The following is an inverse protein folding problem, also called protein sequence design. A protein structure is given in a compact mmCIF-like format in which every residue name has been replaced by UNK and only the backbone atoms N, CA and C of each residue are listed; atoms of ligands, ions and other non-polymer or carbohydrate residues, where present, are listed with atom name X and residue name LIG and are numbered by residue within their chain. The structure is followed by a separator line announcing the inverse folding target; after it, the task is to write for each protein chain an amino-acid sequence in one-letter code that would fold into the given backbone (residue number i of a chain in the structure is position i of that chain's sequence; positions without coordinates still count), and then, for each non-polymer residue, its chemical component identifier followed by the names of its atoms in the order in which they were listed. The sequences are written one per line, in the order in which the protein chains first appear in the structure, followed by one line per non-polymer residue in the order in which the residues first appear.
data_IF_650566497527
#
_entry.id   IF_650566497527
#
_cell.length_a   1.000
_cell.length_b   1.000
_cell.length_c   1.000
_cell.angle_alpha   90.00
_cell.angle_beta   90.00
_cell.angle_gamma   90.00
#
_symmetry.space_group_name_H-M   'P 1'
#
loop_
_entity.id
_entity.type
_entity.pdbx_description
1 polymer ?
#
# COMPACT_ATOMS: atom_id res chain seq x y z
N UNK A 1 -41.73 6.72 -51.68
CA UNK A 1 -40.83 6.45 -52.03
C UNK A 1 -40.06 5.54 -50.87
N UNK A 2 -39.78 4.49 -51.47
CA UNK A 2 -39.40 3.43 -50.38
C UNK A 2 -37.96 3.87 -49.91
N UNK A 3 -37.85 3.45 -48.73
CA UNK A 3 -36.22 3.55 -48.04
C UNK A 3 -36.26 2.61 -46.57
N UNK A 4 -35.94 1.26 -47.05
CA UNK A 4 -36.01 -0.24 -46.43
C UNK A 4 -34.75 0.00 -45.15
N UNK A 5 -35.21 -0.43 -43.91
CA UNK A 5 -34.07 -0.57 -42.62
C UNK A 5 -33.02 -1.96 -42.92
N UNK A 6 -32.30 -1.54 -43.37
CA UNK A 6 -31.00 -2.46 -42.73
C UNK A 6 -30.39 -3.08 -41.46
N UNK A 7 -31.63 -4.22 -40.92
CA UNK A 7 -31.19 -5.10 -39.49
C UNK A 7 -29.97 -6.31 -39.94
N UNK A 8 -28.56 -6.00 -39.44
CA UNK A 8 -27.61 -6.91 -39.39
C UNK A 8 -27.95 -7.53 -38.24
N UNK A 9 -28.42 -8.91 -37.80
CA UNK A 9 -28.33 -9.66 -36.92
C UNK A 9 -27.24 -10.42 -36.81
N UNK A 10 -26.37 -10.48 -36.68
CA UNK A 10 -25.03 -11.10 -36.19
C UNK A 10 -25.10 -12.25 -35.21
N UNK A 11 -25.66 -13.65 -35.78
CA UNK A 11 -26.42 -14.12 -34.40
C UNK A 11 -24.48 -15.06 -34.54
N UNK A 12 -23.11 -14.96 -34.04
CA UNK A 12 -22.31 -15.76 -33.90
C UNK A 12 -22.10 -17.18 -32.61
N UNK A 13 -22.62 -17.90 -33.38
CA UNK A 13 -22.86 -19.05 -33.01
C UNK A 13 -21.36 -19.77 -31.94
N UNK A 14 -20.77 -19.47 -30.87
CA UNK A 14 -19.86 -20.44 -30.02
C UNK A 14 -19.78 -21.72 -29.55
N UNK A 15 -19.80 -22.70 -30.33
CA UNK A 15 -19.62 -23.94 -29.86
C UNK A 15 -18.43 -24.23 -28.86
N UNK A 16 -18.97 -24.42 -27.49
CA UNK A 16 -17.76 -24.86 -26.98
C UNK A 16 -17.52 -26.59 -27.11
N UNK A 17 -16.56 -26.67 -27.39
CA UNK A 17 -16.20 -28.23 -27.33
C UNK A 17 -15.43 -28.73 -25.98
N UNK A 18 -16.57 -29.17 -25.27
CA UNK A 18 -15.77 -30.03 -23.76
C UNK A 18 -15.04 -31.22 -24.03
N UNK A 19 -13.33 -31.01 -24.04
CA UNK A 19 -12.70 -31.94 -24.10
C UNK A 19 -12.50 -32.48 -22.49
N UNK A 20 -12.94 -33.72 -22.28
CA UNK A 20 -12.42 -34.53 -21.21
C UNK A 20 -11.54 -35.27 -21.00
N UNK A 21 -10.45 -34.56 -20.04
CA UNK A 21 -9.45 -35.55 -20.03
C UNK A 21 -9.59 -36.47 -19.37
N UNK A 22 -9.35 -37.85 -19.63
CA UNK A 22 -9.62 -38.70 -18.79
C UNK A 22 -7.85 -39.05 -18.09
N UNK A 23 -8.46 -38.94 -16.62
CA UNK A 23 -7.24 -39.58 -15.59
C UNK A 23 -7.23 -40.94 -15.59
N UNK A 24 -6.04 -41.30 -15.97
CA UNK A 24 -5.68 -42.52 -16.21
C UNK A 24 -5.81 -43.28 -14.97
N UNK A 25 -6.06 -44.36 -14.34
CA UNK A 25 -6.25 -44.69 -13.39
C UNK A 25 -4.71 -45.66 -13.32
N UNK A 26 -3.70 -45.86 -12.36
CA UNK A 26 -2.26 -46.19 -12.64
C UNK A 26 -2.31 -47.02 -10.63
N UNK A 27 -2.37 -48.38 -10.66
CA UNK A 27 -2.38 -49.04 -9.68
C UNK A 27 -1.44 -48.62 -8.86
N UNK A 28 -1.91 -49.31 -7.33
CA UNK A 28 -1.45 -50.09 -6.42
C UNK A 28 0.04 -50.49 -6.66
N UNK A 29 1.41 -50.56 -6.02
CA UNK A 29 2.02 -51.69 -5.59
C UNK A 29 2.09 -51.36 -4.06
N UNK A 30 1.59 -52.32 -3.19
CA UNK A 30 1.96 -52.65 -1.66
C UNK A 30 3.66 -52.36 -1.34
N UNK A 31 3.48 -51.85 -0.13
CA UNK A 31 4.34 -52.55 0.60
C UNK A 31 4.38 -51.21 2.09
N UNK A 32 3.88 -51.61 3.23
CA UNK A 32 4.07 -52.67 4.02
C UNK A 32 5.22 -52.40 5.05
N UNK A 33 5.04 -51.09 5.74
CA UNK A 33 5.82 -51.11 6.95
C UNK A 33 4.79 -50.29 7.93
N UNK A 34 4.26 -51.45 9.08
CA UNK A 34 3.39 -51.31 10.29
C UNK A 34 4.73 -51.25 10.79
N UNK A 35 4.89 -49.93 11.39
CA UNK A 35 5.73 -49.80 13.08
C UNK A 35 5.01 -49.55 13.82
N UNK A 36 4.46 -49.84 14.53
CA UNK A 36 4.49 -50.10 16.01
C UNK A 36 4.38 -48.77 16.82
N UNK A 37 3.20 -48.25 16.99
CA UNK A 37 2.94 -47.42 18.75
C UNK A 37 3.47 -48.58 19.73
N UNK A 38 4.50 -48.26 20.16
CA UNK A 38 4.94 -48.33 21.90
C UNK A 38 6.51 -48.32 21.57
N UNK A 39 6.60 -47.77 22.52
CA UNK A 39 8.49 -47.32 22.69
C UNK A 39 9.32 -46.38 22.67
N UNK A 40 8.77 -44.92 21.62
CA UNK A 40 9.88 -44.05 22.46
C UNK A 40 9.08 -43.15 23.29
N UNK A 41 9.41 -43.20 24.76
CA UNK A 41 8.94 -42.42 25.64
C UNK A 41 10.30 -42.85 26.71
N UNK A 42 11.27 -42.91 26.50
CA UNK A 42 12.27 -42.56 26.94
C UNK A 42 13.92 -42.39 26.39
N UNK A 43 14.11 -41.40 26.09
CA UNK A 43 14.99 -40.53 26.40
C UNK A 43 14.75 -38.84 27.00
N UNK A 44 14.99 -38.84 28.57
CA UNK A 44 16.16 -38.68 29.16
C UNK A 44 16.32 -37.28 28.66
N UNK A 45 15.99 -35.98 29.14
CA UNK A 45 16.27 -35.53 30.29
C UNK A 45 18.00 -35.64 30.53
N UNK A 46 18.46 -34.13 29.41
CA UNK A 46 19.75 -33.88 29.83
C UNK A 46 20.55 -33.05 28.62
N UNK A 47 19.43 -31.88 28.97
CA UNK A 47 19.85 -30.66 27.99
C UNK A 47 18.90 -29.31 28.44
N UNK A 48 18.66 -29.78 29.69
CA UNK A 48 18.25 -27.92 30.63
C UNK A 48 19.08 -28.40 31.93
N UNK A 49 20.38 -27.35 32.43
CA UNK A 49 20.80 -26.99 33.50
C UNK A 49 21.97 -26.24 32.71
N UNK A 50 22.73 -26.12 31.81
CA UNK A 50 23.60 -25.36 31.31
C UNK A 50 23.81 -24.44 30.22
N UNK A 51 23.20 -23.27 30.75
CA UNK A 51 23.12 -22.14 29.60
C UNK A 51 22.17 -21.10 30.13
N UNK A 52 22.41 -21.32 32.21
CA UNK A 52 22.05 -20.52 32.62
C UNK A 52 23.05 -19.41 33.51
N UNK A 53 24.50 -18.82 32.86
CA UNK A 53 25.06 -18.24 33.56
C UNK A 53 26.08 -17.63 32.22
N UNK A 54 26.27 -15.91 32.26
CA UNK A 54 26.66 -15.13 31.16
C UNK A 54 25.63 -14.74 30.10
N UNK A 55 24.80 -13.96 30.12
CA UNK A 55 25.37 -12.17 30.53
C UNK A 55 24.48 -11.22 30.82
N UNK A 56 24.90 -11.03 32.22
CA UNK A 56 24.41 -9.84 32.97
C UNK A 56 25.47 -9.01 32.29
N UNK A 57 25.59 -8.58 31.35
CA UNK A 57 26.56 -7.27 30.87
C UNK A 57 25.48 -6.14 31.32
N UNK A 58 25.65 -5.41 32.87
CA UNK A 58 25.11 -4.48 33.06
C UNK A 58 25.81 -3.07 31.93
N UNK A 59 24.62 -2.54 31.27
CA UNK A 59 24.84 -0.98 30.95
C UNK A 59 24.62 -0.33 31.71
N UNK A 60 25.65 0.03 32.31
CA UNK A 60 25.60 1.49 33.28
C UNK A 60 25.42 2.57 32.30
N UNK A 61 24.49 3.30 32.20
CA UNK A 61 23.87 4.52 31.72
C UNK A 61 24.27 5.11 32.51
N UNK A 62 25.49 5.74 31.94
CA UNK A 62 26.11 7.12 32.64
C UNK A 62 24.51 8.36 32.68
N UNK A 63 24.63 8.40 34.13
CA UNK A 63 23.00 9.44 34.15
C UNK A 63 24.39 10.70 33.86
N UNK A 64 24.68 11.52 32.62
CA UNK A 64 24.76 12.70 32.70
C UNK A 64 23.70 13.66 33.17
N UNK A 65 24.16 14.18 34.38
CA UNK A 65 23.37 15.41 35.37
C UNK A 65 23.20 16.43 34.16
N UNK A 66 22.33 16.45 33.45
CA UNK A 66 22.30 17.64 32.41
C UNK A 66 22.27 18.81 33.65
N UNK A 67 22.82 19.68 33.71
CA UNK A 67 22.86 21.08 34.79
C UNK A 67 22.03 22.33 33.87
N UNK A 68 20.59 21.81 34.35
CA UNK A 68 19.18 23.09 34.36
C UNK A 68 19.40 24.29 34.22
N UNK A 69 20.21 25.24 33.43
CA UNK A 69 20.37 26.53 33.69
C UNK A 69 19.14 26.78 33.52
N UNK A 70 18.76 27.32 34.77
CA UNK A 70 17.16 28.27 35.05
C UNK A 70 17.29 29.08 33.75
N UNK A 71 15.41 29.19 33.77
CA UNK A 71 14.74 29.86 32.70
C UNK A 71 15.44 31.38 33.08
N UNK A 72 15.83 32.25 33.09
CA UNK A 72 15.76 33.29 33.13
C UNK A 72 14.30 34.22 32.94
N UNK A 73 13.42 34.26 33.33
CA UNK A 73 12.18 34.55 32.70
C UNK A 73 12.53 36.35 31.80
N UNK A 74 13.13 36.40 31.22
CA UNK A 74 13.41 37.50 30.02
C UNK A 74 12.24 37.28 28.64
N UNK A 75 11.12 37.86 28.81
CA UNK A 75 10.33 38.19 28.07
C UNK A 75 10.99 38.97 26.97
N UNK A 76 12.06 38.34 26.19
CA UNK A 76 12.70 39.20 25.50
C UNK A 76 12.49 38.79 24.13
N UNK A 77 10.94 40.20 23.38
CA UNK A 77 10.36 40.22 22.59
C UNK A 77 11.11 40.12 21.54
N UNK A 78 12.61 39.83 21.07
CA UNK A 78 12.68 40.63 19.96
C UNK A 78 14.04 40.44 19.31
N UNK A 79 14.79 39.09 19.93
CA UNK A 79 16.17 37.69 19.17
C UNK A 79 15.47 37.54 17.88
N UNK A 80 15.34 38.28 16.76
CA UNK A 80 15.07 37.32 15.32
C UNK A 80 16.84 36.77 15.69
N UNK A 81 16.85 35.53 15.95
CA UNK A 81 18.08 34.71 15.22
C UNK A 81 17.97 34.32 14.22
N UNK A 82 19.19 35.28 13.15
CA UNK A 82 19.33 35.56 12.11
C UNK A 82 20.57 34.34 11.70
N UNK A 83 19.87 33.04 12.02
CA UNK A 83 20.37 32.01 11.64
C UNK A 83 20.57 32.20 9.98
N UNK A 84 21.64 32.60 9.54
CA UNK A 84 22.37 32.17 8.74
C UNK A 84 23.03 30.70 8.29
N UNK A 85 21.95 29.93 8.29
CA UNK A 85 21.45 28.46 8.00
C UNK A 85 21.07 29.09 6.57
N UNK A 86 22.62 28.38 5.39
CA UNK A 86 22.75 28.37 4.15
C UNK A 86 21.82 26.36 4.01
N UNK A 87 20.55 26.96 3.97
CA UNK A 87 19.80 25.70 3.79
C UNK A 87 19.91 25.19 2.31
N UNK A 88 20.83 24.30 2.08
CA UNK A 88 21.08 23.63 0.50
C UNK A 88 19.63 23.49 0.40
N UNK A 89 18.80 23.94 -0.31
CA UNK A 89 17.45 23.75 -0.85
C UNK A 89 17.39 23.22 -1.52
N UNK A 90 17.70 21.47 -2.01
CA UNK A 90 17.10 20.31 -2.63
C UNK A 90 16.01 20.66 -3.23
N UNK A 91 15.99 21.17 -4.40
CA UNK A 91 14.72 21.42 -5.36
C UNK A 91 14.14 20.64 -5.16
N UNK A 92 13.06 19.97 -4.74
CA UNK A 92 12.00 18.95 -4.47
C UNK A 92 11.39 18.77 -6.20
N UNK A 93 11.66 17.84 -7.04
CA UNK A 93 10.92 18.00 -8.52
C UNK A 93 9.30 18.39 -8.13
N UNK A 94 8.66 19.21 -9.31
CA UNK A 94 7.85 20.09 -8.78
C UNK A 94 6.50 18.61 -9.09
N UNK A 95 5.82 18.03 -8.21
CA UNK A 95 4.84 17.17 -9.23
C UNK A 95 3.75 18.05 -9.90
N UNK A 96 3.41 17.28 -11.10
CA UNK A 96 3.30 18.05 -12.29
C UNK A 96 1.69 18.15 -11.78
N UNK A 97 0.93 19.28 -12.23
CA UNK A 97 -0.63 19.35 -11.70
C UNK A 97 -1.06 19.53 -13.35
N UNK A 98 -1.90 18.77 -13.56
CA UNK A 98 -3.29 18.58 -14.68
C UNK A 98 -4.05 19.72 -14.31
N UNK A 99 -4.33 20.74 -15.47
CA UNK A 99 -5.01 22.03 -15.00
C UNK A 99 -6.53 21.47 -15.28
N UNK A 100 -7.37 22.05 -14.39
CA UNK A 100 -9.03 21.57 -13.62
C UNK A 100 -9.04 20.92 -12.97
N UNK A 101 -8.06 19.62 -12.16
CA UNK A 101 -8.00 18.86 -11.48
C UNK A 101 -8.01 19.66 -9.95
N UNK A 102 -8.85 18.58 -9.36
CA UNK A 102 -8.32 18.63 -7.55
C UNK A 102 -7.54 17.75 -7.28
N UNK A 103 -6.79 17.95 -6.34
CA UNK A 103 -6.02 17.37 -5.35
C UNK A 103 -6.30 17.11 -4.14
N UNK A 104 -5.63 15.94 -3.74
CA UNK A 104 -6.36 15.64 -2.56
C UNK A 104 -5.16 14.92 -2.10
N UNK A 105 -4.07 15.19 -0.73
CA UNK A 105 -2.76 14.41 -0.55
C UNK A 105 -2.78 13.55 0.62
N UNK A 106 -1.94 12.69 1.15
CA UNK A 106 -2.60 11.74 2.13
C UNK A 106 -0.68 11.27 2.44
N UNK A 107 -0.85 11.45 3.97
CA UNK A 107 0.28 10.78 4.94
C UNK A 107 0.37 9.74 4.39
N UNK A 108 1.68 8.99 4.48
CA UNK A 108 2.03 7.03 4.44
C UNK A 108 1.08 6.51 6.03
N UNK A 109 1.42 7.57 6.84
CA UNK A 109 0.43 6.87 8.07
C UNK A 109 -1.11 6.93 8.31
N UNK A 110 -2.12 7.65 7.45
CA UNK A 110 -3.30 7.38 6.96
C UNK A 110 -3.90 6.00 6.63
N UNK A 111 -2.83 5.05 6.21
CA UNK A 111 -3.27 3.89 5.31
C UNK A 111 -2.88 3.08 6.29
N UNK A 112 -4.02 1.79 6.00
CA UNK A 112 -4.31 0.91 7.63
C UNK A 112 -3.88 -0.25 6.72
N UNK A 113 -3.43 -1.36 7.69
CA UNK A 113 -2.59 -2.67 7.18
C UNK A 113 -4.58 -3.12 6.48
N UNK A 114 -4.75 -4.33 5.23
CA UNK A 114 -5.66 -4.92 4.95
C UNK A 114 -6.05 -6.29 5.67
N UNK A 115 -4.83 -6.59 6.41
CA UNK A 115 -5.60 -7.75 7.07
C UNK A 115 -4.86 -7.46 8.87
N UNK A 116 -5.18 -8.21 9.66
CA UNK A 116 -4.64 -7.76 10.92
C UNK A 116 -3.07 -9.01 11.32
N UNK A 117 -2.62 -9.65 10.10
CA UNK A 117 -1.68 -10.08 10.71
C UNK A 117 -0.74 -9.88 10.39
N UNK A 118 -0.96 -7.79 9.56
CA UNK A 118 0.56 -7.53 8.64
C UNK A 118 0.67 -6.53 9.75
N UNK A 119 2.20 -6.73 10.24
CA UNK A 119 2.21 -5.93 11.35
C UNK A 119 3.39 -4.82 10.72
N UNK A 120 3.07 -3.57 11.68
CA UNK A 120 3.58 -2.40 10.75
C UNK A 120 4.32 -1.11 11.58
N UNK A 121 4.87 -0.42 11.73
CA UNK A 121 5.69 0.52 12.40
C UNK A 121 5.23 2.42 11.62
N UNK A 122 4.97 2.97 11.92
CA UNK A 122 5.26 4.52 11.77
C UNK A 122 6.43 5.25 11.98
N UNK A 123 6.61 5.97 10.97
CA UNK A 123 7.97 6.72 10.67
C UNK A 123 7.74 7.96 10.28
N UNK A 124 7.98 8.65 10.92
CA UNK A 124 7.79 10.39 11.15
C UNK A 124 6.29 10.72 9.39
N UNK A 125 5.26 10.10 9.85
CA UNK A 125 4.06 9.99 8.89
C UNK A 125 4.19 9.11 7.71
N UNK A 126 5.57 8.59 7.69
CA UNK A 126 5.04 7.15 6.58
C UNK A 126 5.12 6.11 7.19
N UNK A 127 4.93 5.00 6.33
CA UNK A 127 4.33 3.49 6.88
C UNK A 127 5.08 2.54 6.09
N UNK A 128 5.69 1.87 7.24
CA UNK A 128 6.43 0.13 6.41
C UNK A 128 6.08 -0.77 6.97
N UNK A 129 6.01 -2.05 6.51
CA UNK A 129 5.89 -3.10 7.12
C UNK A 129 7.17 -3.82 7.88
N UNK A 130 6.66 -4.26 9.36
CA UNK A 130 8.05 -5.24 9.97
C UNK A 130 7.92 -6.35 10.08
N UNK A 131 6.69 -7.17 9.52
CA UNK A 131 6.36 -8.26 9.35
C UNK A 131 5.05 -8.65 8.16
N UNK A 132 5.06 -9.37 7.22
CA UNK A 132 4.67 -9.99 6.21
C UNK A 132 4.31 -11.61 6.06
N UNK A 133 2.30 -11.60 6.45
CA UNK A 133 2.41 -12.91 6.55
C UNK A 133 2.04 -13.57 5.97
N UNK A 134 1.78 -15.11 5.07
CA UNK A 134 1.63 -15.51 3.70
C UNK A 134 -0.17 -15.45 3.70
N UNK A 135 0.01 -15.28 2.24
CA UNK A 135 -1.13 -15.09 1.52
C UNK A 135 -1.33 -13.89 1.04
N UNK A 136 -0.29 -12.82 1.68
CA UNK A 136 -0.58 -11.24 0.33
C UNK A 136 -1.22 -10.49 1.47
N UNK A 137 -0.93 -9.62 1.64
CA UNK A 137 -0.46 -8.10 2.21
C UNK A 137 -0.36 -6.66 1.39
N UNK A 138 -1.55 -5.80 2.03
CA UNK A 138 -1.29 -4.22 1.61
C UNK A 138 -1.41 -3.28 3.10
N UNK A 139 -1.19 -2.09 2.58
CA UNK A 139 -1.80 -0.73 3.27
C UNK A 139 -2.98 -0.45 2.14
N UNK A 140 -3.83 -0.15 2.85
CA UNK A 140 -4.86 0.83 2.01
C UNK A 140 -5.67 1.69 2.38
N UNK A 141 -5.79 2.76 1.53
CA UNK A 141 -6.45 3.81 2.25
C UNK A 141 -7.48 4.57 1.20
N UNK A 142 -8.88 4.28 1.91
CA UNK A 142 -10.25 4.38 1.17
C UNK A 142 -10.54 6.24 0.56
N UNK A 143 -11.06 5.78 -0.32
CA UNK A 143 -11.14 7.38 -0.68
C UNK A 143 -12.17 8.03 -0.73
N UNK A 144 -12.47 8.67 -0.28
CA UNK A 144 -13.55 9.81 -0.43
C UNK A 144 -14.28 10.47 -1.29
N UNK A 145 -14.40 10.32 -1.93
CA UNK A 145 -14.81 11.41 -3.97
C UNK A 145 -16.03 11.29 -4.12
N UNK A 146 -16.62 12.39 -4.91
CA UNK A 146 -17.73 13.24 -4.71
C UNK A 146 -18.54 12.37 -5.88
N UNK A 147 -20.00 11.82 -5.69
CA UNK A 147 -20.58 11.13 -6.97
C UNK A 147 -20.09 11.57 -8.27
N UNK A 148 -19.92 11.01 -9.40
CA UNK A 148 -19.46 11.45 -10.79
C UNK A 148 -18.64 11.97 -11.00
N UNK A 149 -16.93 12.35 -10.19
CA UNK A 149 -15.98 12.61 -10.13
C UNK A 149 -15.02 11.63 -11.09
N UNK A 150 -14.38 12.38 -11.35
CA UNK A 150 -13.30 11.30 -12.77
C UNK A 150 -12.11 11.72 -12.31
N UNK A 151 -11.48 10.35 -11.62
CA UNK A 151 -9.91 9.97 -11.47
C UNK A 151 -9.37 10.09 -12.28
N UNK A 152 -8.19 11.02 -12.49
CA UNK A 152 -7.43 11.26 -13.60
C UNK A 152 -5.96 10.92 -13.43
N UNK A 153 -5.60 10.82 -12.59
CA UNK A 153 -4.14 10.73 -11.64
C UNK A 153 -3.69 10.38 -10.34
N UNK A 154 -3.21 9.44 -10.54
CA UNK A 154 -2.60 8.59 -8.84
C UNK A 154 -1.36 9.06 -8.90
N UNK A 155 -0.37 9.57 -7.90
CA UNK A 155 0.82 9.87 -7.40
C UNK A 155 1.29 9.15 -6.18
N UNK A 156 2.13 8.22 -6.26
CA UNK A 156 2.66 7.65 -5.07
C UNK A 156 4.09 8.49 -4.54
N UNK A 157 4.25 8.41 -3.10
CA UNK A 157 5.54 8.66 -2.95
C UNK A 157 6.23 7.81 -1.93
N UNK A 158 7.29 7.30 -2.27
CA UNK A 158 7.70 5.97 -1.98
C UNK A 158 9.38 5.93 -1.67
N UNK A 159 9.99 5.38 -0.59
CA UNK A 159 11.47 5.13 -0.49
C UNK A 159 11.35 3.55 -0.96
N UNK A 160 12.05 3.06 -1.49
CA UNK A 160 11.90 1.65 -2.12
C UNK A 160 13.83 1.10 -2.06
N UNK A 161 14.31 0.91 -1.33
CA UNK A 161 15.79 0.71 -0.53
C UNK A 161 16.02 -0.47 -0.86
N UNK A 162 14.97 -1.76 -1.37
CA UNK A 162 15.62 -3.12 -1.55
C UNK A 162 16.32 -3.53 -2.90
N UNK A 163 16.82 -4.09 -3.19
CA UNK A 163 17.71 -4.39 -4.18
C UNK A 163 16.68 -5.69 -4.81
N UNK A 164 16.12 -6.12 -4.54
CA UNK A 164 15.77 -7.99 -4.59
C UNK A 164 14.18 -7.68 -4.97
N UNK A 165 13.17 -6.55 -4.67
CA UNK A 165 11.96 -6.78 -4.66
C UNK A 165 11.64 -5.59 -4.53
N UNK A 166 10.28 -5.31 -5.11
CA UNK A 166 9.79 -3.38 -5.93
C UNK A 166 8.70 -3.75 -5.07
N UNK A 167 7.85 -2.55 -4.20
CA UNK A 167 6.87 -2.51 -3.81
C UNK A 167 5.84 -2.22 -4.87
N UNK A 168 4.39 -3.11 -5.13
CA UNK A 168 3.26 -2.60 -5.50
C UNK A 168 2.48 -1.86 -5.56
N UNK A 169 2.05 -0.71 -6.34
CA UNK A 169 0.91 0.32 -5.77
C UNK A 169 -0.26 0.20 -6.71
N UNK A 170 -1.13 0.53 -6.67
CA UNK A 170 -2.37 0.79 -7.58
C UNK A 170 -3.76 1.71 -6.93
N UNK A 171 -4.63 1.82 -7.31
CA UNK A 171 -5.93 2.38 -7.48
C UNK A 171 -7.47 1.25 -7.74
N UNK A 172 -7.63 0.76 -6.86
CA UNK A 172 -8.36 -0.10 -6.19
C UNK A 172 -9.97 0.18 -6.38
N UNK A 173 -11.22 -0.37 -7.03
CA UNK A 173 -12.42 -0.48 -6.78
C UNK A 173 -12.94 -1.62 -5.84
N UNK A 174 -13.66 -1.52 -4.78
CA UNK A 174 -14.42 -3.20 -4.15
C UNK A 174 -15.98 -2.60 -4.17
N UNK A 175 -16.76 -3.29 -4.81
CA UNK A 175 -18.14 -3.83 -4.73
C UNK A 175 -18.22 -4.85 -3.39
N UNK A 176 -19.12 -4.05 -2.42
CA UNK A 176 -19.63 -4.56 -1.15
C UNK A 176 -20.77 -5.93 -1.40
N UNK A 177 -21.53 -5.58 -2.61
CA UNK A 177 -22.51 -6.13 -3.36
C UNK A 177 -22.08 -7.71 -3.54
N UNK A 178 -20.78 -7.48 -4.42
CA UNK A 178 -20.31 -8.77 -4.92
C UNK A 178 -19.15 -9.07 -3.80
N UNK A 179 -19.26 -8.84 -2.51
CA UNK A 179 -17.73 -8.84 -2.20
C UNK A 179 -16.24 -8.69 -2.53
N UNK A 180 -16.04 -8.03 -3.84
CA UNK A 180 -14.79 -8.45 -5.16
C UNK A 180 -13.78 -6.90 -4.87
N UNK A 181 -13.02 -7.26 -4.97
CA UNK A 181 -11.75 -6.19 -5.48
C UNK A 181 -11.63 -6.18 -6.69
N UNK A 182 -11.38 -4.68 -7.88
CA UNK A 182 -10.86 -4.90 -8.97
C UNK A 182 -10.14 -3.96 -8.97
N UNK A 183 -8.83 -4.70 -9.59
CA UNK A 183 -7.90 -3.44 -9.91
C UNK A 183 -7.89 -2.54 -11.28
N UNK A 184 -7.86 -1.14 -10.84
CA UNK A 184 -8.29 0.15 -11.72
C UNK A 184 -6.93 0.41 -12.95
N UNK A 185 -5.83 0.62 -11.90
CA UNK A 185 -4.83 0.72 -12.83
C UNK A 185 -3.32 0.11 -11.13
N UNK A 186 -2.19 -0.09 -12.06
CA UNK A 186 -1.24 -0.45 -10.82
C UNK A 186 0.31 0.06 -11.55
N UNK A 187 0.83 0.42 -10.69
CA UNK A 187 2.40 0.62 -11.07
C UNK A 187 3.14 0.18 -9.96
N UNK A 188 4.67 -0.26 -10.19
CA UNK A 188 5.67 -0.91 -9.36
C UNK A 188 7.00 0.58 -9.16
N UNK A 189 7.04 0.12 -8.00
CA UNK A 189 8.55 1.21 -7.74
C UNK A 189 10.08 0.83 -7.99
N UNK A 190 10.75 1.70 -8.50
CA UNK A 190 12.38 0.96 -9.11
C UNK A 190 13.09 0.60 -7.60
N UNK A 191 13.33 -0.53 -7.12
CA UNK A 191 14.42 -0.76 -5.89
C UNK A 191 15.39 0.31 -5.79
N UNK A 192 16.07 -0.27 -4.88
CA UNK A 192 17.89 0.49 -5.26
C UNK A 192 17.50 1.45 -5.08
N UNK A 193 16.73 2.27 -4.58
CA UNK A 193 16.95 4.08 -3.90
C UNK A 193 16.69 4.37 -2.74
N UNK A 194 17.62 4.96 -2.04
CA UNK A 194 17.47 5.78 -1.06
C UNK A 194 16.92 7.05 -0.71
N UNK A 195 16.41 7.54 -2.01
CA UNK A 195 16.08 8.72 -2.11
C UNK A 195 14.41 8.28 -2.25
N UNK A 196 13.35 9.55 -2.13
CA UNK A 196 12.68 9.57 -2.26
C UNK A 196 11.66 9.35 -3.84
N UNK A 197 11.15 8.28 -4.03
CA UNK A 197 10.20 8.22 -5.50
C UNK A 197 9.47 9.18 -5.31
N UNK A 198 8.44 9.50 -7.22
CA UNK A 198 7.18 10.07 -6.97
C UNK A 198 7.16 9.26 -8.37
N UNK A 199 6.38 7.67 -8.29
CA UNK A 199 5.65 7.47 -8.98
C UNK A 199 4.39 8.14 -9.62
N UNK A 200 3.93 8.41 -10.56
CA UNK A 200 2.58 8.85 -11.43
C UNK A 200 2.66 7.44 -11.72
N UNK A 201 0.79 7.23 -11.79
CA UNK A 201 -0.12 6.35 -12.68
C UNK A 201 -0.71 7.20 -12.82
N UNK A 202 -0.65 6.87 -14.46
CA UNK A 202 -1.83 7.47 -15.29
C UNK A 202 -3.36 6.69 -15.14
N UNK A 203 -4.33 7.73 -15.22
CA UNK A 203 -5.68 7.21 -15.01
C UNK A 203 -5.98 7.05 -16.62
N UNK A 204 -6.04 6.37 -17.59
CA UNK A 204 -6.48 6.86 -19.29
C UNK A 204 -7.25 5.33 -19.66
N UNK A 205 -8.64 5.32 -19.60
CA UNK A 205 -9.48 6.41 -19.39
C UNK A 205 -9.49 7.03 -18.22
N UNK A 206 -10.12 8.04 -17.73
CA UNK A 206 -10.76 8.70 -16.36
C UNK A 206 -11.30 7.76 -15.79
N UNK A 207 -11.30 7.15 -14.72
CA UNK A 207 -12.42 6.69 -13.70
C UNK A 207 -13.38 7.47 -13.47
N UNK A 208 -14.38 7.09 -13.92
CA UNK A 208 -15.79 7.44 -12.98
C UNK A 208 -15.82 7.05 -11.51
N UNK A 209 -16.33 7.66 -10.44
CA UNK A 209 -16.50 7.59 -9.42
C UNK A 209 -18.54 7.27 -9.10
N UNK A 210 -18.82 6.05 -9.18
CA UNK A 210 -19.77 5.96 -8.89
C UNK A 210 -20.00 4.89 -7.07
N UNK A 211 -20.29 6.20 -5.98
CA UNK A 211 -20.76 5.30 -5.03
C UNK A 211 -21.52 4.72 -4.59
N UNK A 212 -22.72 4.37 -5.88
CA UNK A 212 -23.90 3.63 -5.68
C UNK A 212 -23.11 2.20 -5.33
N UNK A 213 -22.44 1.65 -6.06
CA UNK A 213 -22.12 0.31 -5.50
C UNK A 213 -20.88 -0.03 -5.48
N UNK A 214 -19.65 0.79 -5.31
CA UNK A 214 -18.55 1.16 -5.57
C UNK A 214 -18.30 2.00 -4.41
N UNK A 215 -17.43 1.40 -3.75
CA UNK A 215 -15.76 2.27 -3.32
C UNK A 215 -14.48 2.27 -3.61
N UNK A 216 -13.93 3.11 -3.49
CA UNK A 216 -12.59 3.27 -4.19
C UNK A 216 -11.40 3.37 -2.86
N UNK A 217 -10.25 3.10 -3.33
CA UNK A 217 -8.69 2.90 -2.80
C UNK A 217 -7.81 2.83 -3.10
N UNK A 218 -6.99 3.52 -2.56
CA UNK A 218 -5.16 3.06 -3.33
C UNK A 218 -4.84 1.99 -2.00
N UNK A 219 -3.97 0.95 -2.95
CA UNK A 219 -3.63 -0.24 -2.35
C UNK A 219 -1.69 0.22 -2.51
N UNK A 220 -1.12 -0.31 -1.62
CA UNK A 220 0.55 -0.56 -1.30
C UNK A 220 0.92 -1.73 -0.95
N UNK A 221 1.34 -2.30 -1.55
CA UNK A 221 1.69 -3.90 -1.11
C UNK A 221 3.44 -3.88 -0.87
N UNK A 222 3.83 -3.46 0.01
CA UNK A 222 4.79 -4.01 -0.08
C UNK A 222 5.95 -5.37 -0.10
N UNK A 223 6.87 -5.57 -0.88
CA UNK A 223 7.32 -7.38 -0.52
C UNK A 223 8.79 -7.84 0.39
N UNK A 224 8.90 -6.83 1.26
CA UNK A 224 9.89 -6.88 1.91
C UNK A 224 9.16 -6.25 3.29
N UNK A 225 9.35 -7.17 4.93
CA UNK A 225 9.40 -6.53 5.45
C UNK A 225 10.43 -5.53 6.62
N UNK A 226 10.79 -4.28 6.39
CA UNK A 226 11.94 -3.39 6.11
C UNK A 226 11.53 -2.08 6.17
N UNK A 227 12.27 -1.06 6.64
CA UNK A 227 12.28 -0.22 5.98
C UNK A 227 12.54 0.49 4.95
N UNK A 228 13.47 -0.34 4.08
CA UNK A 228 13.47 -0.64 2.82
C UNK A 228 12.64 0.05 1.59
N UNK A 229 11.49 0.10 2.43
CA UNK A 229 10.01 0.00 1.34
C UNK A 229 9.16 0.21 2.52
N UNK A 230 9.07 2.19 2.18
CA UNK A 230 8.75 2.89 3.22
C UNK A 230 7.38 3.89 2.16
N UNK A 231 6.28 3.95 3.01
CA UNK A 231 5.11 4.41 2.05
C UNK A 231 5.34 5.75 2.63
N UNK A 232 5.57 7.10 1.91
CA UNK A 232 5.50 8.32 2.33
C UNK A 232 4.06 9.23 2.78
N UNK A 233 3.25 8.40 1.34
CA UNK A 233 2.16 8.86 1.20
C UNK A 233 1.98 9.21 -0.51
N UNK A 234 0.71 9.65 -0.51
CA UNK A 234 0.08 9.95 -2.20
C UNK A 234 -0.82 10.29 -2.30
N UNK A 235 -1.51 11.36 -3.37
CA UNK A 235 -1.78 11.76 -3.78
C UNK A 235 -2.86 11.60 -4.80
N UNK A 236 -4.56 11.98 -4.91
CA UNK A 236 -4.95 11.50 -5.93
C UNK A 236 -5.59 12.63 -6.54
N UNK A 237 -5.50 12.72 -7.76
CA UNK A 237 -6.30 13.98 -9.02
C UNK A 237 -7.37 13.61 -9.20
N UNK A 238 -8.31 14.42 -9.23
CA UNK A 238 -9.83 13.99 -9.87
C UNK A 238 -10.46 15.83 -10.54
N UNK A 239 -11.57 15.27 -10.87
CA UNK A 239 -12.51 16.63 -12.08
C UNK A 239 -13.75 16.40 -10.91
N UNK A 240 -14.11 17.33 -10.68
CA UNK A 240 -15.81 17.36 -10.66
C UNK A 240 -16.67 17.92 -11.56
N UNK A 241 -17.15 17.20 -12.19
CA UNK A 241 -18.53 17.86 -13.36
C UNK A 241 -18.88 18.97 -12.41
N UNK A 242 -19.16 20.72 -12.52
CA UNK A 242 -19.53 21.67 -11.42
C UNK A 242 -20.95 20.95 -12.74
N UNK A 243 -22.50 20.54 -11.59
CA UNK A 243 -23.53 21.00 -11.71
C UNK A 243 -23.59 22.83 -11.67
N UNK A 244 -24.18 23.42 -12.93
CA UNK A 244 -23.79 24.74 -13.02
C UNK A 244 -25.40 24.70 -12.84
N UNK A 245 -25.61 25.58 -11.68
CA UNK A 245 -26.96 25.91 -11.19
C UNK A 245 -27.30 27.09 -12.18
N UNK A 246 -27.79 27.20 -13.17
CA UNK A 246 -28.52 28.82 -13.62
C UNK A 246 -28.50 29.62 -12.34
N UNK A 247 -27.35 30.82 -12.59
CA UNK A 247 -27.83 31.94 -11.66
C UNK A 247 -29.37 32.57 -12.09
N UNK A 248 -30.29 32.44 -11.30
CA UNK A 248 -31.40 32.96 -11.28
C UNK A 248 -30.83 34.92 -11.44
N UNK A 249 -30.56 35.64 -12.04
CA UNK A 249 -30.53 36.93 -12.19
C UNK A 249 -31.54 37.61 -11.56
N UNK A 250 -31.48 38.25 -10.39
CA UNK A 250 -32.59 38.82 -9.08
C UNK A 250 -32.46 40.61 -9.75
#
# INVERSE_FOLDING_TARGET
MNTSYLNINCKKSLRFSTRRASIGSFGKWILGVIMSRKHVMLIVFSGVFLGLALLLSSSLSLAQLVEQSSPSSGWDEGRQVTSNLTQSQSSLAAVPTTPGTTYKTFSGGAFSPTNSSLTYSAQGGAVYATALPPGGFSFSLELDLPQGAKITEVVFFVVDNDTASNMDLGLRSYNPETNSFSALETASSSGASTSLQTIVVPVDPPVQVDNTTTSYRLRVAPRVASSAHLLRGARIGYIVSQVYLPSVLK
#
